data_IF_359509031645
#
_entry.id   IF_359509031645
#
_cell.length_a   1.000
_cell.length_b   1.000
_cell.length_c   1.000
_cell.angle_alpha   90.00
_cell.angle_beta   90.00
_cell.angle_gamma   90.00
#
_symmetry.space_group_name_H-M   'P 1'
#
loop_
_entity.id
_entity.type
_entity.pdbx_description
1 polymer ?
#
# COMPACT_ATOMS: atom_id res chain seq x y z
N UNK A 1 90.44 -3.49 -3.75
CA UNK A 1 89.78 -4.69 -4.52
C UNK A 1 88.84 -3.69 -5.75
N UNK A 2 88.74 -4.30 -6.82
CA UNK A 2 88.07 -3.64 -8.08
C UNK A 2 86.98 -3.48 -7.71
N UNK A 3 85.79 -3.04 -8.69
CA UNK A 3 85.02 -3.13 -9.92
C UNK A 3 84.30 -1.81 -10.14
N UNK A 4 84.54 -1.75 -11.27
CA UNK A 4 84.09 -0.58 -12.05
C UNK A 4 82.22 -0.84 -12.48
N UNK A 5 81.15 0.31 -12.14
CA UNK A 5 80.04 0.33 -12.85
C UNK A 5 79.75 1.21 -13.84
N UNK A 6 79.14 0.86 -15.15
CA UNK A 6 79.44 1.51 -16.33
C UNK A 6 78.32 2.57 -16.09
N UNK A 7 78.16 3.69 -16.71
CA UNK A 7 77.06 4.27 -17.08
C UNK A 7 76.80 4.57 -18.47
N UNK A 8 75.99 3.82 -19.37
CA UNK A 8 75.39 3.65 -19.95
C UNK A 8 74.46 5.75 -21.00
N UNK A 9 75.27 6.35 -21.41
CA UNK A 9 74.55 7.31 -21.91
C UNK A 9 74.36 7.25 -23.49
N UNK A 10 72.86 6.80 -23.30
CA UNK A 10 72.31 7.13 -25.08
C UNK A 10 71.95 8.32 -25.29
N UNK A 11 72.77 9.12 -26.36
CA UNK A 11 72.13 10.15 -27.08
C UNK A 11 71.29 10.11 -28.09
N UNK A 12 70.17 10.45 -27.99
CA UNK A 12 69.30 10.75 -29.49
C UNK A 12 68.59 12.29 -29.65
N UNK A 13 69.77 12.01 -30.73
CA UNK A 13 69.07 13.32 -31.72
C UNK A 13 68.00 13.99 -31.91
N UNK A 14 67.32 15.09 -31.56
CA UNK A 14 66.09 15.42 -32.11
C UNK A 14 66.54 16.29 -33.03
N UNK A 15 66.37 15.94 -34.13
CA UNK A 15 66.11 16.73 -35.33
C UNK A 15 64.47 17.36 -35.88
N UNK A 16 64.82 18.70 -35.86
CA UNK A 16 63.44 19.23 -35.98
C UNK A 16 62.85 19.53 -37.67
N UNK A 17 61.32 19.11 -37.70
CA UNK A 17 60.31 18.84 -38.23
C UNK A 17 59.46 19.63 -38.57
N UNK A 18 58.83 20.61 -39.09
CA UNK A 18 57.88 21.32 -39.24
C UNK A 18 56.53 20.80 -39.87
N UNK A 19 56.44 19.91 -38.93
CA UNK A 19 55.03 19.47 -39.32
C UNK A 19 53.77 20.10 -38.89
N UNK A 20 53.05 20.54 -40.06
CA UNK A 20 51.75 21.78 -40.31
C UNK A 20 50.77 20.52 -39.50
N UNK A 21 50.25 20.78 -38.32
CA UNK A 21 49.16 20.01 -37.79
C UNK A 21 47.85 20.96 -38.58
N UNK A 22 47.20 20.20 -39.40
CA UNK A 22 45.71 20.39 -39.97
C UNK A 22 45.13 19.94 -39.08
N UNK A 23 44.17 20.96 -38.15
CA UNK A 23 43.28 20.13 -37.21
C UNK A 23 41.46 20.16 -38.07
N UNK A 24 41.65 18.72 -38.54
CA UNK A 24 40.27 18.53 -39.16
C UNK A 24 39.61 18.76 -38.44
N UNK A 25 38.37 19.79 -38.34
CA UNK A 25 37.00 19.96 -37.40
C UNK A 25 36.35 18.81 -38.92
N UNK A 26 35.74 17.45 -38.07
CA UNK A 26 34.77 16.53 -38.11
C UNK A 26 33.49 16.91 -38.00
N UNK A 27 32.73 17.64 -39.00
CA UNK A 27 31.51 18.05 -38.49
C UNK A 27 30.23 16.91 -38.26
N UNK A 28 30.83 15.94 -37.48
CA UNK A 28 29.90 15.13 -36.69
C UNK A 28 29.23 15.27 -35.71
N UNK A 29 28.34 15.91 -35.62
CA UNK A 29 27.57 16.08 -34.27
C UNK A 29 27.65 15.09 -33.63
N UNK A 30 27.37 15.10 -31.74
CA UNK A 30 26.75 13.83 -31.14
C UNK A 30 26.35 12.90 -31.75
N UNK A 31 27.08 11.56 -31.57
CA UNK A 31 26.07 10.56 -32.34
C UNK A 31 24.58 10.86 -30.89
N UNK A 32 23.51 10.50 -31.98
CA UNK A 32 22.39 10.26 -31.41
C UNK A 32 21.86 8.90 -30.72
N UNK A 33 22.09 9.12 -29.58
CA UNK A 33 21.98 7.92 -28.71
C UNK A 33 20.62 7.17 -29.19
N UNK A 34 20.61 6.15 -29.91
CA UNK A 34 19.77 5.17 -30.59
C UNK A 34 19.19 4.76 -28.98
N UNK A 35 18.38 5.14 -28.43
CA UNK A 35 17.90 4.85 -26.92
C UNK A 35 17.32 3.67 -27.43
N UNK A 36 17.49 2.54 -26.88
CA UNK A 36 16.69 1.13 -26.87
C UNK A 36 15.27 1.64 -25.85
N UNK A 37 13.76 1.09 -26.65
CA UNK A 37 12.91 0.84 -25.79
C UNK A 37 12.82 0.63 -24.53
N UNK A 38 13.21 1.92 -23.16
CA UNK A 38 13.37 1.00 -22.07
C UNK A 38 14.61 1.30 -21.17
N UNK A 39 15.65 2.40 -22.08
CA UNK A 39 16.48 2.87 -21.27
C UNK A 39 16.74 4.02 -20.41
N UNK A 40 16.87 3.87 -18.86
CA UNK A 40 17.14 4.39 -18.30
C UNK A 40 18.60 5.49 -18.61
N UNK A 41 18.34 6.67 -18.52
CA UNK A 41 19.28 8.04 -18.56
C UNK A 41 19.60 8.08 -17.50
N UNK A 42 21.21 7.69 -17.51
CA UNK A 42 22.14 7.56 -15.97
C UNK A 42 22.19 9.41 -15.93
N UNK A 43 21.78 10.46 -16.40
CA UNK A 43 22.27 11.57 -16.41
C UNK A 43 20.57 12.78 -16.78
N UNK A 44 19.24 11.96 -16.67
CA UNK A 44 18.35 12.34 -16.18
C UNK A 44 18.19 12.61 -14.79
N UNK A 45 18.12 14.07 -14.73
CA UNK A 45 17.82 14.42 -13.36
C UNK A 45 17.24 15.76 -13.79
N UNK A 46 16.41 16.74 -12.48
CA UNK A 46 16.22 17.84 -12.51
C UNK A 46 17.16 18.60 -12.22
N UNK A 47 17.95 20.08 -12.82
CA UNK A 47 18.79 21.07 -12.37
C UNK A 47 18.25 21.66 -11.09
N UNK A 48 17.01 22.10 -11.16
CA UNK A 48 16.22 22.50 -9.88
C UNK A 48 15.77 21.88 -8.87
N UNK A 49 15.77 21.97 -7.37
CA UNK A 49 15.61 20.66 -6.65
C UNK A 49 14.22 21.32 -6.25
N UNK A 50 13.23 22.16 -6.90
CA UNK A 50 11.56 22.33 -6.64
C UNK A 50 10.85 22.38 -7.76
N UNK A 51 11.29 21.22 -8.41
CA UNK A 51 10.33 21.15 -9.99
C UNK A 51 9.18 20.95 -9.85
N UNK A 52 9.34 19.79 -7.82
CA UNK A 52 7.63 19.81 -7.93
C UNK A 52 6.17 20.76 -7.64
N UNK A 53 7.06 22.09 -7.19
CA UNK A 53 6.86 23.45 -6.85
C UNK A 53 5.44 24.05 -8.14
N UNK A 54 6.46 23.54 -8.86
CA UNK A 54 5.27 24.30 -10.65
C UNK A 54 4.42 23.82 -10.90
N UNK A 55 3.97 22.43 -10.36
CA UNK A 55 2.81 21.77 -10.99
C UNK A 55 3.21 21.08 -12.41
N UNK A 56 1.93 21.08 -12.79
CA UNK A 56 2.17 19.95 -13.95
C UNK A 56 2.07 20.85 -15.03
N UNK A 57 1.17 21.67 -15.07
CA UNK A 57 1.23 22.89 -16.59
C UNK A 57 2.77 23.48 -16.83
N UNK A 58 3.28 23.48 -15.70
CA UNK A 58 4.51 23.42 -16.17
C UNK A 58 5.68 22.71 -16.97
N UNK A 59 5.00 21.94 -16.94
CA UNK A 59 5.55 20.76 -17.80
C UNK A 59 5.06 20.99 -19.78
N UNK A 60 4.17 22.04 -19.82
CA UNK A 60 3.59 22.45 -20.75
C UNK A 60 3.36 23.75 -21.67
N UNK A 61 2.83 23.78 -22.85
CA UNK A 61 2.26 24.86 -23.46
C UNK A 61 4.02 25.83 -23.68
N UNK A 62 4.30 27.09 -23.09
CA UNK A 62 5.37 28.10 -22.66
C UNK A 62 6.02 27.89 -22.20
N UNK A 63 5.65 26.85 -21.30
CA UNK A 63 6.78 26.60 -20.29
C UNK A 63 7.94 25.43 -20.74
N UNK A 64 7.24 24.59 -21.59
CA UNK A 64 8.18 23.54 -21.95
C UNK A 64 9.34 23.37 -22.17
N UNK A 65 10.37 24.04 -22.92
CA UNK A 65 11.62 24.18 -23.28
C UNK A 65 12.00 24.29 -21.80
N UNK A 66 11.98 25.51 -21.15
CA UNK A 66 11.98 25.61 -19.75
C UNK A 66 12.21 24.54 -18.96
N UNK A 67 10.54 23.69 -18.82
CA UNK A 67 11.59 22.50 -18.18
C UNK A 67 11.75 21.65 -18.60
N UNK A 68 11.99 21.27 -20.21
CA UNK A 68 13.26 20.46 -20.56
C UNK A 68 14.66 20.79 -19.85
N UNK A 69 14.61 21.41 -19.80
CA UNK A 69 15.96 22.23 -19.11
C UNK A 69 16.29 21.96 -17.68
N UNK A 70 14.83 22.64 -17.24
CA UNK A 70 15.31 22.56 -15.46
C UNK A 70 14.51 21.39 -14.65
N UNK A 71 13.91 20.75 -15.51
CA UNK A 71 13.07 19.56 -14.55
C UNK A 71 12.61 18.73 -15.69
N UNK A 72 13.84 18.22 -16.16
CA UNK A 72 13.32 17.10 -17.16
C UNK A 72 12.85 15.66 -17.02
N UNK A 73 12.95 15.47 -15.38
CA UNK A 73 12.59 14.25 -14.34
C UNK A 73 11.23 14.67 -14.29
N UNK A 74 11.02 15.57 -13.34
CA UNK A 74 9.93 15.86 -12.96
C UNK A 74 8.61 15.80 -13.98
N UNK A 75 8.97 16.14 -15.28
CA UNK A 75 8.10 16.60 -16.28
C UNK A 75 7.77 15.13 -17.13
N UNK A 76 9.21 14.19 -16.59
CA UNK A 76 8.84 12.97 -17.41
C UNK A 76 9.86 13.49 -19.04
N UNK A 77 10.46 14.20 -19.29
CA UNK A 77 11.13 14.12 -20.49
C UNK A 77 12.18 13.41 -20.99
N UNK A 78 12.86 12.83 -19.82
CA UNK A 78 13.52 12.49 -19.76
C UNK A 78 13.17 11.03 -18.89
N UNK A 79 14.01 9.61 -18.74
CA UNK A 79 13.66 8.84 -17.73
C UNK A 79 14.81 8.48 -16.83
N UNK A 80 15.26 8.93 -15.39
CA UNK A 80 16.16 8.51 -14.76
C UNK A 80 16.13 7.30 -14.41
N UNK A 81 17.43 7.27 -13.73
CA UNK A 81 17.36 5.77 -12.75
C UNK A 81 16.57 5.64 -11.74
N UNK A 82 15.84 4.23 -11.60
CA UNK A 82 14.91 4.12 -10.27
C UNK A 82 15.52 4.78 -8.95
N UNK A 83 14.79 5.99 -8.91
CA UNK A 83 15.30 6.38 -7.61
C UNK A 83 14.55 5.50 -6.42
N UNK A 84 15.36 5.27 -5.25
CA UNK A 84 14.36 5.29 -3.89
C UNK A 84 13.33 5.90 -3.55
N UNK A 85 12.29 5.47 -3.63
CA UNK A 85 11.01 5.73 -3.54
C UNK A 85 11.28 6.99 -2.28
N UNK A 86 10.83 8.61 -2.53
CA UNK A 86 11.04 9.18 -0.92
C UNK A 86 10.68 8.60 0.15
N UNK A 87 11.25 8.82 1.28
CA UNK A 87 10.36 8.09 2.70
C UNK A 87 9.61 9.10 3.19
N UNK A 88 8.70 8.11 3.54
CA UNK A 88 7.19 8.22 4.33
C UNK A 88 7.28 9.31 5.18
N UNK A 89 7.87 10.50 5.61
CA UNK A 89 7.80 11.55 6.76
C UNK A 89 6.85 12.59 6.26
N UNK A 90 7.00 13.53 7.10
CA UNK A 90 6.27 14.57 7.36
C UNK A 90 7.45 15.81 7.59
N UNK A 91 8.05 16.65 6.25
CA UNK A 91 8.99 17.85 6.09
C UNK A 91 8.62 18.98 7.10
N UNK A 92 7.24 19.09 7.35
CA UNK A 92 6.74 20.22 8.47
C UNK A 92 6.17 19.47 9.21
N UNK A 93 6.78 19.81 10.60
CA UNK A 93 5.40 19.97 11.61
C UNK A 93 4.31 20.47 11.64
N UNK A 94 3.82 21.18 11.34
CA UNK A 94 2.02 21.61 11.11
C UNK A 94 1.85 21.07 10.01
N UNK A 95 1.97 19.84 9.40
CA UNK A 95 1.09 19.60 8.44
C UNK A 95 -0.27 19.45 8.75
N UNK A 96 -0.74 18.70 10.29
CA UNK A 96 -1.79 18.60 10.51
C UNK A 96 -2.98 20.08 10.42
N UNK A 97 -2.12 21.39 10.57
CA UNK A 97 -2.93 22.59 10.30
C UNK A 97 -3.63 23.02 9.26
N UNK A 98 -2.83 22.31 8.10
CA UNK A 98 -3.10 22.96 6.51
C UNK A 98 -4.70 21.79 6.24
N UNK A 99 -5.35 21.38 6.98
CA UNK A 99 -6.66 20.64 6.95
C UNK A 99 -6.39 19.52 5.59
N UNK A 100 -7.56 19.19 5.24
CA UNK A 100 -7.89 17.89 4.50
C UNK A 100 -7.49 18.51 3.00
N UNK A 101 -7.94 20.20 2.89
CA UNK A 101 -8.03 20.55 1.94
C UNK A 101 -6.57 20.79 0.87
N UNK A 102 -5.54 21.15 1.66
CA UNK A 102 -4.06 20.78 0.76
C UNK A 102 -3.28 19.30 0.56
N UNK A 103 -4.53 18.28 0.92
CA UNK A 103 -4.29 16.74 0.59
C UNK A 103 -4.85 16.78 -0.26
N UNK A 104 -5.92 17.31 -0.72
CA UNK A 104 -7.06 16.92 -1.96
C UNK A 104 -7.17 17.71 -2.95
N UNK A 105 -6.99 18.95 -2.62
CA UNK A 105 -6.37 19.80 -3.62
C UNK A 105 -5.63 19.68 -4.99
N UNK A 106 -5.93 19.52 -6.23
CA UNK A 106 -4.70 19.17 -7.02
C UNK A 106 -3.34 20.02 -7.35
N UNK A 107 -3.84 21.47 -7.36
CA UNK A 107 -3.42 22.67 -7.18
C UNK A 107 -1.72 23.00 -5.95
N UNK A 108 -2.56 21.91 -4.82
CA UNK A 108 -1.57 21.66 -3.87
C UNK A 108 -1.02 20.51 -3.53
N UNK A 109 -1.60 19.46 -4.94
CA UNK A 109 -1.15 17.59 -4.54
C UNK A 109 0.37 18.01 -5.03
N UNK A 110 1.71 18.42 -5.21
CA UNK A 110 2.78 18.86 -5.41
C UNK A 110 3.40 19.00 -4.42
N UNK A 111 3.13 20.57 -3.62
CA UNK A 111 4.01 20.41 -1.89
C UNK A 111 3.09 19.65 -1.27
N UNK A 112 1.85 18.53 -1.36
CA UNK A 112 1.21 17.70 -0.21
C UNK A 112 2.51 16.72 0.04
N UNK A 113 2.74 16.10 -1.28
CA UNK A 113 3.94 15.05 -1.81
C UNK A 113 5.50 15.60 -1.21
N UNK A 114 5.71 16.97 -1.11
CA UNK A 114 7.14 17.17 -0.55
C UNK A 114 7.03 17.47 0.68
N UNK A 115 5.58 17.93 1.33
CA UNK A 115 5.99 18.56 2.40
C UNK A 115 5.11 17.95 3.50
N UNK A 116 4.22 17.16 3.37
CA UNK A 116 3.39 16.39 4.05
C UNK A 116 3.07 15.20 3.79
N UNK A 117 3.81 14.33 2.87
CA UNK A 117 3.22 13.21 2.23
C UNK A 117 2.61 12.04 3.62
N UNK A 118 3.36 11.89 4.37
CA UNK A 118 2.41 11.14 5.71
C UNK A 118 1.34 11.35 6.48
N UNK A 119 1.50 12.82 6.70
CA UNK A 119 -0.45 13.47 7.05
C UNK A 119 -1.32 13.30 6.26
N UNK A 120 -1.16 13.54 4.72
CA UNK A 120 -1.53 13.30 3.33
C UNK A 120 -1.67 11.85 3.30
N UNK A 121 -1.26 10.90 3.43
CA UNK A 121 -1.36 10.08 3.60
C UNK A 121 -0.95 9.20 1.40
N UNK A 122 0.33 10.22 1.08
CA UNK A 122 0.63 10.39 -0.21
C UNK A 122 1.90 9.22 -0.06
N UNK A 123 1.92 8.42 0.40
CA UNK A 123 3.12 7.24 0.88
C UNK A 123 2.20 6.08 -0.29
N UNK A 124 3.53 4.60 -0.40
CA UNK A 124 3.02 3.64 -0.91
C UNK A 124 1.97 3.14 -0.18
N UNK A 125 1.20 1.98 -0.44
CA UNK A 125 -0.10 1.08 0.04
C UNK A 125 0.74 0.22 1.10
N UNK A 126 1.87 0.02 0.92
CA UNK A 126 2.94 -0.78 2.02
C UNK A 126 3.34 -0.13 3.30
N UNK A 127 3.42 0.95 2.66
CA UNK A 127 4.29 2.22 4.11
C UNK A 127 3.11 2.32 4.53
N UNK A 128 1.77 3.09 4.21
CA UNK A 128 0.72 2.97 4.95
C UNK A 128 0.21 2.23 5.45
N UNK A 129 -0.11 0.92 5.24
CA UNK A 129 0.07 -0.34 5.98
C UNK A 129 0.92 -0.49 7.14
N UNK A 130 2.06 -0.37 7.01
CA UNK A 130 3.27 -0.62 7.89
C UNK A 130 2.68 0.83 9.35
N UNK A 131 2.49 2.33 8.43
CA UNK A 131 2.09 3.41 9.80
C UNK A 131 1.06 3.15 10.44
N UNK A 132 0.19 2.65 9.65
CA UNK A 132 -1.19 2.04 10.20
C UNK A 132 -0.92 1.17 11.18
N UNK A 133 -0.17 -0.11 11.25
CA UNK A 133 -0.07 -1.05 12.12
C UNK A 133 1.21 -0.52 13.09
N UNK A 134 1.96 0.96 13.05
CA UNK A 134 2.59 1.51 14.24
C UNK A 134 1.59 2.60 14.95
N UNK A 135 0.75 3.36 13.86
CA UNK A 135 -0.25 3.91 15.28
C UNK A 135 -1.22 3.23 15.83
N UNK A 136 -1.48 2.31 15.40
CA UNK A 136 -2.35 1.23 16.08
C UNK A 136 -1.76 0.91 17.67
N UNK A 137 -2.10 1.54 18.75
CA UNK A 137 -1.26 0.87 19.80
C UNK A 137 -1.09 -0.75 20.61
N UNK A 138 -2.01 -1.53 19.42
CA UNK A 138 -2.06 -3.02 19.45
C UNK A 138 -1.12 -3.16 17.77
N UNK A 139 -0.32 -3.99 17.99
CA UNK A 139 0.24 -4.55 16.81
C UNK A 139 -0.39 -5.70 15.68
N UNK A 140 -0.42 -5.42 14.58
CA UNK A 140 -1.40 -6.29 13.89
C UNK A 140 -1.53 -7.69 14.36
N UNK A 141 -0.28 -8.32 14.97
CA UNK A 141 -0.25 -10.10 15.48
C UNK A 141 -0.91 -9.89 16.85
N UNK A 142 -1.56 -8.55 17.28
CA UNK A 142 -2.07 -8.48 18.58
C UNK A 142 -3.43 -8.06 18.47
N UNK A 143 -3.53 -7.36 17.20
CA UNK A 143 -4.87 -7.02 16.75
C UNK A 143 -5.72 -8.35 16.36
N UNK A 144 -6.33 -8.81 17.01
CA UNK A 144 -7.05 -10.60 16.37
C UNK A 144 -8.41 -10.23 17.57
N UNK A 145 -9.37 -10.43 16.77
CA UNK A 145 -11.15 -11.20 17.71
C UNK A 145 -10.62 -12.30 18.59
N UNK A 146 -11.50 -12.08 19.88
CA UNK A 146 -10.55 -13.21 20.47
C UNK A 146 -11.98 -13.99 20.53
N UNK A 147 -13.42 -13.98 19.89
CA UNK A 147 -14.43 -14.66 19.77
C UNK A 147 -14.66 -14.60 18.53
N UNK A 148 -15.95 -15.07 18.46
CA UNK A 148 -16.34 -14.78 16.73
C UNK A 148 -17.61 -13.57 17.04
N UNK A 149 -17.04 -12.34 16.42
CA UNK A 149 -17.62 -11.24 16.51
C UNK A 149 -18.81 -10.92 15.78
N UNK A 150 -19.21 -11.59 14.58
CA UNK A 150 -20.22 -11.96 13.77
C UNK A 150 -21.77 -12.41 14.87
N UNK A 151 -21.80 -13.19 15.81
CA UNK A 151 -23.12 -13.20 16.81
C UNK A 151 -23.13 -12.20 17.35
N UNK A 152 -22.14 -11.01 17.37
CA UNK A 152 -22.87 -9.24 18.17
C UNK A 152 -23.48 -8.99 17.46
N UNK A 153 -22.80 -9.13 15.82
CA UNK A 153 -23.38 -7.75 15.28
C UNK A 153 -22.67 -6.41 15.12
N UNK A 154 -22.63 -5.42 13.83
CA UNK A 154 -21.92 -4.57 13.87
C UNK A 154 -22.61 -3.57 15.53
N UNK A 155 -23.58 -3.69 15.46
CA UNK A 155 -24.44 -2.57 16.85
C UNK A 155 -23.21 -2.67 18.03
N UNK A 156 -22.42 -3.53 18.17
CA UNK A 156 -21.92 -3.99 19.78
C UNK A 156 -20.17 -3.14 19.29
N UNK A 157 -20.02 -2.63 18.71
CA UNK A 157 -19.06 -1.89 18.04
C UNK A 157 -18.98 -0.45 18.30
N UNK A 158 -20.02 0.11 18.92
CA UNK A 158 -20.54 1.34 19.47
C UNK A 158 -21.11 1.39 20.57
N UNK A 159 -21.58 2.58 21.10
CA UNK A 159 -22.27 2.76 22.53
C UNK A 159 -21.87 2.34 23.44
N UNK A 160 -22.67 1.78 24.33
CA UNK A 160 -22.59 1.06 25.39
C UNK A 160 -21.37 -0.36 25.40
N UNK A 161 -21.20 -0.93 24.50
CA UNK A 161 -20.96 -1.97 24.06
C UNK A 161 -19.19 -1.67 23.54
N UNK A 162 -18.84 -0.24 23.25
CA UNK A 162 -18.02 0.11 22.52
C UNK A 162 -16.44 -0.97 23.36
N UNK A 163 -16.37 -0.68 24.76
CA UNK A 163 -15.12 -0.64 25.70
C UNK A 163 -15.58 -2.15 25.44
N UNK A 164 -16.51 -3.17 25.39
CA UNK A 164 -16.04 -4.83 25.11
C UNK A 164 -15.54 -5.27 23.91
N UNK A 165 -16.41 -4.35 22.91
CA UNK A 165 -15.80 -4.32 21.20
C UNK A 165 -14.29 -3.85 21.67
N UNK A 166 -13.67 -2.83 21.93
CA UNK A 166 -12.27 -3.00 21.98
C UNK A 166 -11.76 -3.93 22.56
N UNK A 167 -12.13 -4.65 23.54
CA UNK A 167 -11.37 -5.86 24.22
C UNK A 167 -11.10 -6.94 23.25
N UNK A 168 -12.88 -7.32 22.63
CA UNK A 168 -12.33 -8.44 22.04
C UNK A 168 -12.99 -8.91 20.90
N UNK A 169 -13.74 -8.12 20.02
CA UNK A 169 -13.48 -7.43 18.72
C UNK A 169 -12.78 -6.39 17.62
N UNK A 170 -11.39 -6.29 18.21
CA UNK A 170 -11.11 -5.38 17.75
C UNK A 170 -10.69 -4.83 16.09
N UNK A 171 -10.58 -6.19 15.68
CA UNK A 171 -10.42 -6.18 14.27
C UNK A 171 -11.91 -6.30 13.74
N UNK A 172 -12.67 -7.15 13.72
CA UNK A 172 -14.14 -6.89 13.35
C UNK A 172 -14.62 -5.50 13.26
N UNK A 173 -14.79 -5.11 14.92
CA UNK A 173 -15.22 -3.49 14.83
C UNK A 173 -14.01 -2.27 14.47
N UNK A 174 -13.16 -2.53 13.93
CA UNK A 174 -12.16 -1.62 12.93
C UNK A 174 -11.68 -0.98 13.72
N UNK A 175 -11.28 -0.95 15.01
CA UNK A 175 -10.26 -0.44 16.06
C UNK A 175 -9.38 -0.52 16.15
N UNK A 176 -8.54 -1.81 14.88
CA UNK A 176 -7.48 -1.95 14.82
C UNK A 176 -7.39 -3.09 13.53
N UNK A 177 -6.00 -2.76 12.61
CA UNK A 177 -6.04 -3.82 11.36
C UNK A 177 -5.01 -4.69 12.11
N UNK A 178 -5.75 -6.33 11.34
CA UNK A 178 -5.24 -6.82 12.37
C UNK A 178 -4.40 -7.68 10.81
N UNK A 179 -3.71 -8.88 10.69
CA UNK A 179 -2.92 -10.03 9.90
C UNK A 179 -4.39 -10.03 9.13
N UNK A 180 -4.38 -10.29 7.62
CA UNK A 180 -4.99 -10.88 7.02
C UNK A 180 -5.07 -12.74 7.31
N UNK A 181 -6.21 -12.85 7.59
CA UNK A 181 -6.25 -14.33 8.24
C UNK A 181 -6.66 -14.83 6.76
N UNK A 182 -6.38 -15.93 6.78
CA UNK A 182 -6.23 -17.34 5.42
C UNK A 182 -7.83 -17.52 5.91
N UNK A 183 -8.42 -17.45 4.62
CA UNK A 183 -9.73 -18.19 4.47
C UNK A 183 -9.60 -19.56 4.87
N UNK A 184 -10.81 -19.79 5.74
CA UNK A 184 -10.81 -21.38 5.78
C UNK A 184 -10.64 -21.98 4.62
N UNK A 185 -10.37 -23.55 4.60
CA UNK A 185 -10.59 -24.26 3.48
C UNK A 185 -11.77 -24.33 2.97
N UNK A 186 -12.16 -24.45 2.12
CA UNK A 186 -13.78 -24.43 1.38
C UNK A 186 -14.20 -25.94 1.02
N UNK A 187 -14.55 -26.40 2.36
CA UNK A 187 -14.84 -28.31 2.66
C UNK A 187 -16.12 -27.71 3.76
N UNK A 188 -17.07 -28.63 3.72
CA UNK A 188 -17.61 -29.11 4.78
C UNK A 188 -17.01 -29.76 6.29
N UNK A 189 -17.07 -28.97 7.30
CA UNK A 189 -16.62 -29.98 8.61
C UNK A 189 -17.74 -30.89 8.86
N UNK A 190 -18.89 -31.05 8.83
CA UNK A 190 -19.80 -31.41 9.47
C UNK A 190 -19.84 -32.92 8.21
N UNK A 191 -20.40 -33.89 8.14
CA UNK A 191 -20.63 -34.88 6.90
C UNK A 191 -21.93 -35.20 6.50
N UNK A 192 -22.76 -34.50 7.61
CA UNK A 192 -24.24 -34.88 6.85
C UNK A 192 -25.00 -33.13 6.56
N UNK A 193 -23.73 -32.53 5.90
CA UNK A 193 -24.26 -31.07 6.04
C UNK A 193 -25.91 -31.00 4.65
N UNK A 194 -25.90 -32.71 3.56
CA UNK A 194 -26.87 -32.63 2.93
C UNK A 194 -27.92 -33.20 3.05
N UNK A 195 -27.98 -33.32 4.63
CA UNK A 195 -29.27 -34.07 5.11
C UNK A 195 -29.74 -32.61 5.68
N UNK A 196 -29.52 -31.80 5.68
CA UNK A 196 -29.95 -30.63 6.36
C UNK A 196 -31.13 -29.90 5.35
N UNK A 197 -32.21 -29.25 5.97
CA UNK A 197 -32.95 -28.55 4.78
C UNK A 197 -32.35 -27.33 4.02
N UNK A 198 -32.16 -27.11 2.99
CA UNK A 198 -31.43 -25.99 1.85
C UNK A 198 -32.02 -24.62 2.91
N UNK A 199 -32.43 -24.61 3.40
CA UNK A 199 -33.07 -22.76 4.46
C UNK A 199 -32.10 -22.98 5.54
N UNK A 200 -31.39 -24.16 5.97
CA UNK A 200 -29.90 -23.92 6.54
C UNK A 200 -28.96 -22.59 6.42
N UNK A 201 -29.13 -22.62 5.03
CA UNK A 201 -27.92 -21.87 3.97
C UNK A 201 -28.47 -20.33 3.87
N UNK A 202 -29.50 -20.39 3.96
CA UNK A 202 -30.11 -18.86 3.39
C UNK A 202 -30.89 -17.89 5.27
N UNK A 203 -31.22 -18.62 6.46
CA UNK A 203 -31.19 -18.41 7.46
C UNK A 203 -30.95 -17.86 8.26
N UNK A 204 -30.33 -16.50 8.58
CA UNK A 204 -29.64 -16.02 9.44
C UNK A 204 -29.27 -16.50 10.77
N UNK A 205 -30.05 -16.92 11.26
CA UNK A 205 -29.98 -17.64 12.55
C UNK A 205 -28.90 -18.86 12.96
N UNK A 206 -28.83 -19.92 11.08
CA UNK A 206 -27.88 -20.64 11.34
C UNK A 206 -27.03 -19.99 10.30
N UNK A 207 -26.53 -19.30 9.87
CA UNK A 207 -25.97 -18.39 8.87
C UNK A 207 -23.98 -18.92 9.40
N UNK A 208 -24.12 -18.58 10.90
CA UNK A 208 -23.10 -18.57 11.18
C UNK A 208 -22.29 -20.00 11.32
N UNK A 209 -23.31 -20.73 11.96
CA UNK A 209 -22.85 -22.41 12.03
C UNK A 209 -22.84 -22.90 10.95
N UNK A 210 -23.60 -22.47 9.73
CA UNK A 210 -23.52 -22.84 8.21
C UNK A 210 -22.27 -22.57 7.82
N UNK A 211 -21.81 -21.14 7.68
CA UNK A 211 -20.04 -20.86 7.38
C UNK A 211 -19.42 -21.76 8.35
N UNK A 212 -19.63 -22.39 9.07
CA UNK A 212 -18.91 -22.72 10.20
C UNK A 212 -18.34 -24.54 9.92
N UNK A 213 -19.45 -24.81 9.38
CA UNK A 213 -20.08 -26.58 9.37
C UNK A 213 -20.60 -26.93 8.00
N UNK A 214 -20.75 -26.11 6.94
CA UNK A 214 -21.56 -26.83 5.94
C UNK A 214 -20.85 -25.56 4.70
N UNK A 215 -19.85 -25.30 4.62
CA UNK A 215 -19.14 -24.50 4.03
C UNK A 215 -19.41 -24.07 2.12
N UNK A 216 -19.16 -25.58 2.22
CA UNK A 216 -19.32 -26.31 0.97
C UNK A 216 -20.84 -26.81 0.39
N UNK A 217 -21.38 -27.28 0.68
CA UNK A 217 -22.82 -27.86 1.02
C UNK A 217 -23.42 -26.07 0.83
N UNK A 218 -23.19 -25.29 1.25
CA UNK A 218 -24.28 -23.79 1.09
C UNK A 218 -23.53 -22.82 0.29
N UNK A 219 -22.41 -23.23 -0.16
CA UNK A 219 -21.26 -22.55 -1.78
C UNK A 219 -21.07 -21.16 -0.57
N UNK A 220 -20.42 -21.08 0.42
CA UNK A 220 -20.27 -19.53 1.45
C UNK A 220 -18.53 -19.42 0.76
N UNK A 221 -17.75 -20.84 -0.04
CA UNK A 221 -16.48 -20.93 0.09
C UNK A 221 -15.55 -20.91 -1.63
N UNK A 222 -16.71 -20.50 -2.42
CA UNK A 222 -16.28 -20.80 -3.94
C UNK A 222 -16.22 -19.07 -4.55
N UNK A 223 -15.78 -18.27 -4.71
CA UNK A 223 -15.48 -17.28 -5.22
C UNK A 223 -16.70 -16.45 -5.62
N UNK A 224 -17.75 -15.86 -4.45
CA UNK A 224 -18.27 -14.97 -4.77
C UNK A 224 -19.70 -14.86 -5.04
N UNK A 225 -20.66 -15.08 -4.81
CA UNK A 225 -21.85 -14.37 -3.97
C UNK A 225 -22.77 -15.77 -3.47
N UNK A 226 -22.64 -15.25 -1.84
CA UNK A 226 -23.80 -15.58 -0.96
C UNK A 226 -25.08 -14.87 -2.02
N UNK A 227 -25.84 -15.59 -1.56
CA UNK A 227 -27.14 -15.08 -2.20
C UNK A 227 -27.77 -13.51 -1.59
N UNK A 228 -27.79 -12.28 -2.21
CA UNK A 228 -27.99 -11.38 -1.41
C UNK A 228 -29.27 -11.58 -0.60
N UNK A 229 -29.56 -11.10 0.34
CA UNK A 229 -30.42 -11.14 1.49
C UNK A 229 -31.61 -10.61 0.80
N UNK A 230 -32.58 -11.20 0.35
CA UNK A 230 -34.36 -11.11 0.38
C UNK A 230 -35.14 -11.19 1.78
N UNK A 231 -35.06 -9.88 2.05
CA UNK A 231 -36.97 -9.83 2.74
C UNK A 231 -37.45 -10.29 2.20
N UNK A 232 -38.19 -11.48 2.74
CA UNK A 232 -39.54 -11.91 2.34
C UNK A 232 -40.32 -12.58 3.77
N UNK A 233 -41.49 -12.72 3.65
CA UNK A 233 -42.26 -12.93 5.34
C UNK A 233 -42.83 -14.20 5.20
N UNK A 234 -42.56 -14.84 6.65
CA UNK A 234 -43.35 -15.87 7.40
C UNK A 234 -44.06 -16.78 6.44
N UNK A 235 -43.71 -18.18 7.50
CA UNK A 235 -44.88 -19.20 6.98
C UNK A 235 -43.89 -20.74 7.38
N UNK A 236 -44.77 -21.41 8.48
CA UNK A 236 -44.36 -22.40 8.52
C UNK A 236 -43.35 -23.40 9.67
N UNK A 237 -43.91 -23.88 10.89
CA UNK A 237 -42.70 -24.20 11.50
C UNK A 237 -43.58 -26.03 11.70
N UNK A 238 -42.64 -27.17 12.10
CA UNK A 238 -42.96 -28.34 12.08
C UNK A 238 -41.16 -29.06 12.95
N UNK A 239 -41.31 -29.87 13.64
CA UNK A 239 -40.47 -29.26 14.45
C UNK A 239 -39.32 -31.06 14.70
N UNK A 240 -38.45 -30.77 14.72
CA UNK A 240 -37.27 -31.47 15.23
C UNK A 240 -36.25 -31.03 15.86
N UNK A 241 -36.11 -31.51 17.13
CA UNK A 241 -36.01 -31.37 18.21
C UNK A 241 -34.57 -30.10 18.09
N UNK A 242 -34.56 -29.08 19.08
CA UNK A 242 -34.05 -28.23 19.42
C UNK A 242 -32.11 -28.99 19.79
N UNK A 243 -30.91 -28.90 19.14
CA UNK A 243 -29.92 -28.72 20.05
C UNK A 243 -30.10 -28.17 21.16
N UNK A 244 -29.51 -28.53 22.39
CA UNK A 244 -29.24 -27.26 23.56
C UNK A 244 -29.33 -26.41 23.13
N UNK A 245 -29.87 -25.46 23.51
CA UNK A 245 -29.77 -24.38 23.85
C UNK A 245 -29.13 -24.29 24.70
N UNK A 246 -27.79 -23.66 24.20
CA UNK A 246 -26.39 -23.43 25.07
C UNK A 246 -26.57 -22.16 25.27
N UNK A 247 -27.10 -21.53 26.10
CA UNK A 247 -27.74 -20.19 27.03
C UNK A 247 -26.77 -19.70 26.01
N UNK A 248 -27.43 -18.37 25.09
CA UNK A 248 -26.36 -17.34 24.51
C UNK A 248 -26.14 -16.62 25.85
N UNK A 249 -24.83 -16.41 26.85
CA UNK A 249 -24.57 -16.05 27.57
C UNK A 249 -25.38 -14.65 27.92
N UNK A 250 -25.62 -14.49 28.71
CA UNK A 250 -26.78 -13.05 28.83
C UNK A 250 -25.67 -12.65 29.08
N UNK A 251 -25.35 -11.23 28.64
CA UNK A 251 -23.91 -10.62 29.12
C UNK A 251 -24.19 -10.07 30.24
N UNK A 252 -22.48 -10.12 31.01
CA UNK A 252 -22.57 -9.63 32.29
C UNK A 252 -23.00 -9.18 33.10
N UNK A 253 -23.57 -8.57 33.92
CA UNK A 253 -23.82 -7.11 33.88
C UNK A 253 -23.28 -6.46 34.34
N UNK A 254 -23.04 -4.99 33.68
CA UNK A 254 -22.34 -4.19 33.86
C UNK A 254 -21.73 -3.71 35.45
N UNK A 255 -20.50 -3.58 35.66
CA UNK A 255 -20.18 -3.35 37.25
C UNK A 255 -20.67 -1.89 37.32
N UNK A 256 -21.53 -1.43 38.36
CA UNK A 256 -22.10 -0.50 38.60
C UNK A 256 -21.10 1.29 39.34
N UNK A 257 -21.68 2.20 38.32
CA UNK A 257 -20.98 3.14 37.81
C UNK A 257 -20.81 3.12 39.92
N UNK A 258 -19.23 3.35 40.58
CA UNK A 258 -19.06 3.85 41.49
C UNK A 258 -18.85 5.86 41.61
#
# INVERSE_FOLDING_TARGET
MAATGTVCLILALVQGGWGQFQLSFGTNGPPALTQAPGGFDPNCKDKLDNCAMFGADSCGGQYADWAKDNCALTCKFCTGLPTTAPPCVDVLDNCASYENGACTDPAYGGWAKANCRRTCRLCSASILAQLDALTTTIPPSKCVDKLDCRLYTKSACNGSFELWAKDNCPNFCGFCRGLPTTAPPCQDTRPNCSGYDKDLCTNDQYRIWAEKNCRKFCNFCAGGSGPAASTAPGGGMHPLTPPPVGHFPTPPPLPARK
#
